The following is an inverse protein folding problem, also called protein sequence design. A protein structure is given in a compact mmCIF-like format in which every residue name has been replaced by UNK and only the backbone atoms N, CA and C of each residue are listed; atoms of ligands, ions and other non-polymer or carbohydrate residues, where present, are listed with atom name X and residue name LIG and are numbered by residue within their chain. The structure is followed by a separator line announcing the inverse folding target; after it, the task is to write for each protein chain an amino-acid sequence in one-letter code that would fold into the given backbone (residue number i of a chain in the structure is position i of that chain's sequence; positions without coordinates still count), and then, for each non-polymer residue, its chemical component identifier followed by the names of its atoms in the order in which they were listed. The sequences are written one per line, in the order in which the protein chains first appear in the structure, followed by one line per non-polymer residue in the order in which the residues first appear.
data_IF_641068289417
#
_entry.id   IF_641068289417
#
_cell.length_a   1.000
_cell.length_b   1.000
_cell.length_c   1.000
_cell.angle_alpha   90.00
_cell.angle_beta   90.00
_cell.angle_gamma   90.00
#
_symmetry.space_group_name_H-M   'P 1'
#
loop_
_entity.id
_entity.type
_entity.pdbx_description
1 polymer ?
#
# COMPACT_ATOMS: atom_id res chain seq x y z
N UNK A 1 26.65 76.28 -13.30
CA UNK A 1 25.50 75.48 -13.84
C UNK A 1 25.84 74.61 -13.65
N UNK A 2 26.97 74.09 -13.75
CA UNK A 2 28.17 72.75 -14.00
C UNK A 2 27.88 71.85 -12.24
N UNK A 3 28.28 73.08 -11.19
CA UNK A 3 28.20 72.76 -10.08
C UNK A 3 26.88 72.13 -9.04
N UNK A 4 25.91 72.92 -9.77
CA UNK A 4 24.67 72.30 -9.55
C UNK A 4 24.18 71.14 -10.08
N UNK A 5 24.21 70.93 -11.05
CA UNK A 5 24.19 69.90 -11.43
C UNK A 5 24.85 68.04 -11.01
N UNK A 6 25.81 68.36 -10.99
CA UNK A 6 26.88 68.11 -10.13
C UNK A 6 26.30 67.33 -8.78
N UNK A 7 26.22 68.74 -7.77
CA UNK A 7 25.68 68.71 -6.33
C UNK A 7 24.28 67.74 -6.69
N UNK A 8 23.64 67.67 -7.55
CA UNK A 8 21.76 67.05 -7.36
C UNK A 8 22.27 65.89 -8.30
N UNK A 9 23.16 65.59 -9.12
CA UNK A 9 23.38 64.30 -9.16
C UNK A 9 23.73 63.31 -8.15
N UNK A 10 25.11 63.93 -7.40
CA UNK A 10 25.67 63.34 -6.17
C UNK A 10 24.20 63.07 -5.19
N UNK A 11 23.68 64.16 -5.17
CA UNK A 11 22.70 63.86 -3.82
C UNK A 11 21.53 62.66 -4.42
N UNK A 12 21.37 62.57 -5.85
CA UNK A 12 20.53 61.47 -6.26
C UNK A 12 20.99 60.10 -6.12
N UNK A 13 22.25 60.42 -6.23
CA UNK A 13 23.18 58.91 -6.18
C UNK A 13 23.15 58.78 -4.57
N UNK A 14 23.06 59.42 -3.90
CA UNK A 14 23.01 59.27 -2.31
C UNK A 14 22.20 59.12 -1.76
N UNK A 15 21.11 59.62 -1.94
CA UNK A 15 19.53 59.16 -1.84
C UNK A 15 19.00 57.66 -2.56
N UNK A 16 19.82 57.47 -3.42
CA UNK A 16 19.68 55.67 -4.19
C UNK A 16 20.51 54.92 -3.32
N UNK A 17 21.76 55.34 -2.91
CA UNK A 17 22.54 54.75 -2.24
C UNK A 17 21.54 53.88 -0.51
N UNK A 18 21.29 54.95 -0.04
CA UNK A 18 21.03 55.26 1.11
C UNK A 18 19.47 54.31 1.28
N UNK A 19 18.51 54.29 -0.05
CA UNK A 19 17.33 53.44 -0.17
C UNK A 19 17.47 52.12 -0.68
N UNK A 20 19.09 51.82 -1.20
CA UNK A 20 19.49 50.69 -1.41
C UNK A 20 19.56 49.79 -0.31
N UNK A 21 20.68 50.72 0.80
CA UNK A 21 20.79 50.11 1.63
C UNK A 21 19.94 50.06 2.71
N UNK A 22 19.01 50.74 2.36
CA UNK A 22 17.22 50.26 3.63
C UNK A 22 16.58 49.49 3.04
N UNK A 23 16.25 49.37 1.61
CA UNK A 23 16.07 47.80 0.93
C UNK A 23 16.44 46.81 1.39
N UNK A 24 18.12 46.56 1.49
CA UNK A 24 18.74 45.95 1.77
C UNK A 24 19.13 45.51 2.74
N UNK A 25 18.37 46.36 4.11
CA UNK A 25 18.32 45.64 5.20
C UNK A 25 16.93 45.15 5.71
N UNK A 26 15.47 45.88 4.97
CA UNK A 26 14.13 45.39 4.79
C UNK A 26 14.51 43.93 4.70
N UNK A 27 15.15 43.78 3.26
CA UNK A 27 15.33 42.32 2.47
C UNK A 27 16.21 41.24 3.50
N UNK A 28 17.42 41.53 4.11
CA UNK A 28 18.09 40.89 5.20
C UNK A 28 17.09 40.46 6.46
N UNK A 29 16.42 41.22 7.06
CA UNK A 29 15.24 41.31 8.43
C UNK A 29 14.36 40.43 7.82
N UNK A 30 13.67 40.33 6.55
CA UNK A 30 13.21 39.38 6.32
C UNK A 30 13.82 38.19 5.74
N UNK A 31 14.88 38.24 5.09
CA UNK A 31 15.04 36.71 5.34
C UNK A 31 15.77 35.90 6.21
N UNK A 32 15.95 36.84 7.30
CA UNK A 32 16.23 36.24 8.52
C UNK A 32 14.82 36.10 9.32
N UNK A 33 13.90 36.28 9.54
CA UNK A 33 12.93 36.38 9.96
C UNK A 33 12.54 35.36 9.33
N UNK A 34 12.13 34.72 7.93
CA UNK A 34 11.91 33.19 7.66
C UNK A 34 12.76 32.38 7.63
N UNK A 35 13.85 32.13 8.14
CA UNK A 35 14.72 31.11 8.41
C UNK A 35 14.58 30.99 9.77
N UNK A 36 14.58 31.88 10.83
CA UNK A 36 13.95 31.86 11.65
C UNK A 36 13.06 31.08 12.23
N UNK A 37 11.73 30.96 11.42
CA UNK A 37 10.11 31.14 11.49
C UNK A 37 10.34 28.77 11.18
N UNK A 38 11.44 29.06 9.70
CA UNK A 38 11.24 27.70 9.20
C UNK A 38 12.28 26.78 10.70
N UNK A 39 13.45 27.47 10.92
CA UNK A 39 13.49 26.52 12.25
C UNK A 39 12.95 26.24 13.53
N UNK A 40 12.26 27.26 13.75
CA UNK A 40 11.02 27.17 14.90
C UNK A 40 10.28 26.06 14.29
N UNK A 41 10.09 25.82 13.38
CA UNK A 41 9.02 24.52 12.68
C UNK A 41 9.64 22.89 12.61
N UNK A 42 10.97 23.73 12.56
CA UNK A 42 11.75 21.84 12.19
C UNK A 42 12.19 20.92 13.33
N UNK A 43 11.53 21.34 14.38
CA UNK A 43 11.40 20.09 15.87
C UNK A 43 10.06 19.28 15.13
N UNK A 44 9.15 19.42 14.16
CA UNK A 44 8.03 18.61 13.79
C UNK A 44 8.09 17.72 12.65
N UNK A 45 8.44 16.74 12.62
CA UNK A 45 8.58 16.32 11.32
C UNK A 45 9.13 16.27 9.79
N UNK A 46 10.49 15.36 9.16
CA UNK A 46 11.41 15.38 8.32
C UNK A 46 11.18 15.28 7.16
N UNK A 47 10.04 14.54 6.58
CA UNK A 47 9.90 14.83 5.50
C UNK A 47 9.31 15.96 4.11
N UNK A 48 8.51 16.49 5.02
CA UNK A 48 8.23 18.00 4.20
C UNK A 48 9.39 19.48 3.85
N UNK A 49 10.24 18.51 4.98
CA UNK A 49 11.49 20.14 5.42
C UNK A 49 12.43 19.54 4.21
N UNK A 50 12.62 18.99 3.60
CA UNK A 50 13.41 18.66 2.14
C UNK A 50 13.27 19.50 0.95
N UNK A 51 12.11 19.09 0.78
CA UNK A 51 11.47 19.99 -0.40
C UNK A 51 11.14 21.33 -0.56
N UNK A 52 10.60 21.83 0.94
CA UNK A 52 10.76 22.81 1.48
C UNK A 52 11.69 23.84 1.52
N UNK A 53 12.87 23.56 2.67
CA UNK A 53 14.24 24.10 2.40
C UNK A 53 14.55 24.08 0.57
N UNK A 54 14.78 22.86 0.01
CA UNK A 54 14.95 23.22 -1.49
C UNK A 54 14.18 24.47 -1.91
N UNK A 55 12.97 24.69 -1.77
CA UNK A 55 12.07 25.23 -2.59
C UNK A 55 12.23 27.54 -2.22
N UNK A 56 12.54 27.37 -0.51
CA UNK A 56 13.11 28.23 0.55
C UNK A 56 14.50 29.05 0.09
N UNK A 57 15.39 27.57 -0.66
CA UNK A 57 17.00 27.67 -1.11
C UNK A 57 16.78 28.11 -2.21
N UNK A 58 15.93 28.13 -3.31
CA UNK A 58 16.02 28.50 -4.20
C UNK A 58 15.34 30.05 -4.23
N UNK A 59 14.27 30.36 -3.32
CA UNK A 59 13.68 31.47 -3.46
C UNK A 59 14.58 32.40 -2.58
N UNK A 60 15.48 32.13 -1.48
CA UNK A 60 16.91 32.88 -0.82
C UNK A 60 17.88 33.40 -2.20
N UNK A 61 18.02 32.35 -3.26
CA UNK A 61 19.41 32.32 -3.89
C UNK A 61 18.83 33.45 -5.42
N UNK A 62 17.41 33.33 -5.86
CA UNK A 62 16.91 34.29 -6.41
C UNK A 62 16.66 35.60 -5.89
N UNK A 63 16.44 35.86 -4.52
CA UNK A 63 16.81 37.40 -3.81
C UNK A 63 18.05 37.65 -3.70
N UNK A 64 19.19 36.62 -3.53
CA UNK A 64 20.49 37.13 -3.58
C UNK A 64 20.86 37.83 -5.10
N UNK A 65 20.94 36.77 -5.54
CA UNK A 65 20.62 36.99 -7.50
C UNK A 65 20.36 38.77 -7.77
N UNK A 66 19.41 38.51 -7.33
CA UNK A 66 18.53 40.25 -7.57
C UNK A 66 19.19 41.39 -6.54
N UNK A 67 19.53 41.01 -5.65
CA UNK A 67 20.03 42.21 -4.78
C UNK A 67 21.63 42.22 -5.19
N UNK A 68 22.38 41.58 -5.51
CA UNK A 68 23.59 41.53 -6.18
C UNK A 68 23.44 42.55 -7.53
N UNK A 69 22.25 42.34 -8.78
CA UNK A 69 22.48 43.00 -9.63
C UNK A 69 21.99 44.64 -9.33
N UNK A 70 21.26 44.88 -8.26
CA UNK A 70 20.41 46.03 -7.65
C UNK A 70 21.94 46.33 -7.41
N UNK A 71 23.10 45.84 -6.36
CA UNK A 71 23.56 46.87 -5.74
C UNK A 71 24.83 47.08 -6.71
N UNK A 72 25.39 46.37 -8.32
CA UNK A 72 25.70 46.52 -8.98
C UNK A 72 25.59 47.68 -9.88
N UNK A 73 24.39 48.45 -9.87
CA UNK A 73 23.35 49.26 -10.34
C UNK A 73 23.24 49.02 -11.98
N UNK A 74 23.29 47.90 -12.43
CA UNK A 74 22.26 47.04 -13.82
C UNK A 74 21.27 47.09 -14.19
N UNK A 75 20.09 47.79 -13.14
CA UNK A 75 19.16 48.02 -13.31
C UNK A 75 18.12 49.07 -12.55
N UNK A 76 18.81 50.30 -13.14
CA UNK A 76 17.90 51.38 -12.31
C UNK A 76 16.20 51.62 -12.04
N UNK A 77 15.93 51.45 -13.97
CA UNK A 77 14.74 51.34 -14.06
C UNK A 77 13.53 50.81 -13.50
N UNK A 78 13.38 49.68 -13.10
CA UNK A 78 12.43 48.72 -12.15
C UNK A 78 12.35 48.24 -10.49
N UNK A 79 12.90 49.29 -9.86
CA UNK A 79 13.37 49.35 -8.21
C UNK A 79 11.43 48.84 -8.02
N UNK A 80 10.71 49.26 -8.51
CA UNK A 80 9.03 49.34 -8.21
C UNK A 80 8.54 48.12 -8.56
N UNK A 81 9.22 47.47 -9.73
CA UNK A 81 8.65 46.18 -10.16
C UNK A 81 9.31 44.75 -8.97
N UNK A 82 10.86 45.28 -8.67
CA UNK A 82 11.48 44.47 -7.65
C UNK A 82 10.20 44.24 -6.32
N UNK A 83 10.18 45.64 -5.80
CA UNK A 83 9.66 45.41 -3.97
C UNK A 83 8.52 44.66 -4.47
N UNK A 84 7.79 44.79 -5.79
CA UNK A 84 6.36 44.74 -5.72
C UNK A 84 6.09 42.77 -6.24
N UNK A 85 7.37 42.12 -7.22
CA UNK A 85 8.01 41.19 -7.10
C UNK A 85 7.95 40.18 -5.69
N UNK A 86 9.08 41.21 -4.65
CA UNK A 86 9.30 40.23 -3.27
C UNK A 86 8.01 40.55 -2.65
N UNK A 87 7.42 41.85 -1.92
CA UNK A 87 6.24 41.12 -1.35
C UNK A 87 5.18 40.47 -1.82
N UNK A 88 4.96 40.58 -3.09
CA UNK A 88 3.92 39.22 -4.02
C UNK A 88 4.72 37.64 -3.28
N UNK A 89 6.23 37.16 -3.30
CA UNK A 89 6.24 35.95 -3.26
C UNK A 89 6.63 36.10 -1.19
N UNK A 90 6.67 36.96 -0.73
CA UNK A 90 6.22 36.92 1.23
C UNK A 90 5.02 36.65 1.24
N UNK A 91 3.91 37.06 0.40
CA UNK A 91 2.37 37.01 0.66
C UNK A 91 2.24 35.59 0.61
N UNK A 92 2.69 34.88 -1.01
CA UNK A 92 2.45 33.70 -1.49
C UNK A 92 3.44 32.69 -0.32
N UNK A 93 4.34 33.01 0.21
CA UNK A 93 5.11 31.95 1.21
C UNK A 93 4.32 32.63 2.93
N UNK A 94 3.63 33.07 2.96
CA UNK A 94 3.09 33.60 4.75
C UNK A 94 1.44 32.81 4.24
N UNK A 95 0.72 32.86 3.26
CA UNK A 95 -0.29 32.49 2.58
C UNK A 95 -0.18 30.63 2.77
N UNK A 96 1.30 30.02 2.21
CA UNK A 96 1.27 28.46 2.69
C UNK A 96 1.50 28.47 4.12
N UNK A 97 2.61 29.08 5.31
CA UNK A 97 2.44 28.95 6.72
C UNK A 97 1.21 28.97 7.20
N UNK A 98 0.55 29.67 6.95
CA UNK A 98 -1.08 29.79 7.67
C UNK A 98 -1.74 29.04 7.08
N UNK A 99 -1.74 28.77 6.00
CA UNK A 99 -2.04 26.58 5.80
C UNK A 99 -1.75 25.54 6.50
N UNK A 100 -0.59 25.57 6.62
CA UNK A 100 0.05 24.86 7.40
C UNK A 100 0.26 24.80 8.97
N UNK A 101 -0.21 25.89 9.60
CA UNK A 101 -0.39 26.19 10.93
C UNK A 101 -1.79 25.83 11.12
N UNK A 102 -2.74 25.81 10.31
CA UNK A 102 -4.50 25.96 10.13
C UNK A 102 -4.27 23.82 10.16
N UNK A 103 -3.79 23.29 9.79
CA UNK A 103 -3.37 21.54 9.89
C UNK A 103 -3.24 21.49 10.96
N UNK A 104 -2.43 21.95 11.81
CA UNK A 104 -1.69 21.50 12.83
C UNK A 104 -1.92 21.65 14.23
N UNK A 105 -3.05 22.65 14.38
CA UNK A 105 -3.64 22.96 16.18
C UNK A 105 -4.85 21.90 16.50
N UNK A 106 -4.32 20.99 16.98
CA UNK A 106 -4.61 20.28 18.67
C UNK A 106 -4.25 19.04 18.90
N UNK A 107 -3.23 19.16 19.91
CA UNK A 107 -2.28 18.04 20.76
C UNK A 107 -2.35 18.32 22.11
N UNK A 108 -2.72 17.36 22.80
CA UNK A 108 -2.59 16.82 24.16
C UNK A 108 -2.94 17.41 25.26
N UNK A 109 -2.76 17.46 26.47
CA UNK A 109 -2.12 15.77 26.99
C UNK A 109 -2.38 15.40 28.69
N UNK A 110 -1.65 13.83 28.90
CA UNK A 110 -1.65 13.13 29.38
C UNK A 110 -2.02 12.49 30.96
N UNK A 111 -1.81 11.30 31.21
CA UNK A 111 -1.26 11.06 32.98
C UNK A 111 -0.75 9.67 32.55
N UNK A 112 -0.09 8.98 33.24
CA UNK A 112 0.79 7.98 34.39
C UNK A 112 0.13 6.52 34.53
N UNK A 113 1.52 5.89 33.95
CA UNK A 113 2.20 4.41 34.68
C UNK A 113 1.24 3.02 34.98
N UNK A 114 1.72 1.90 34.98
CA UNK A 114 2.21 0.96 35.74
C UNK A 114 1.05 -0.30 35.91
N UNK A 115 0.95 -1.44 35.28
CA UNK A 115 0.07 -2.70 35.57
C UNK A 115 1.29 -3.71 34.95
N UNK A 116 2.53 -3.63 35.06
CA UNK A 116 3.33 -5.58 34.64
C UNK A 116 3.34 -6.24 36.18
N UNK A 117 2.62 -5.97 36.69
CA UNK A 117 2.93 -6.28 37.74
C UNK A 117 1.57 -7.70 38.77
N UNK A 118 0.61 -8.01 37.71
CA UNK A 118 -0.40 -9.27 37.56
C UNK A 118 -0.61 -10.22 38.00
N UNK A 119 -0.16 -10.96 36.33
CA UNK A 119 -0.86 -11.79 35.72
C UNK A 119 0.46 -12.81 35.52
N UNK A 120 2.05 -12.70 35.96
CA UNK A 120 2.93 -13.67 35.97
C UNK A 120 2.38 -14.81 37.19
N UNK A 121 1.26 -14.72 37.40
CA UNK A 121 1.00 -15.96 38.62
C UNK A 121 -0.10 -16.94 38.54
N UNK A 122 -0.92 -17.43 37.46
CA UNK A 122 -1.85 -17.99 36.99
C UNK A 122 -1.59 -19.20 35.91
N UNK A 123 -0.97 -20.31 35.74
CA UNK A 123 -1.04 -21.42 35.42
C UNK A 123 0.11 -21.83 34.57
N UNK A 124 1.15 -22.70 35.23
CA UNK A 124 0.90 -23.43 36.00
C UNK A 124 0.94 -25.44 34.83
N UNK A 125 1.89 -25.70 34.63
CA UNK A 125 2.30 -26.87 34.33
C UNK A 125 0.91 -27.94 34.23
N UNK A 126 1.62 -28.87 32.48
CA UNK A 126 1.28 -30.37 32.55
C UNK A 126 2.24 -30.77 31.51
N UNK A 127 2.81 -32.48 31.91
CA UNK A 127 3.63 -32.88 31.29
C UNK A 127 2.50 -33.70 30.50
N UNK A 128 3.91 -34.50 29.27
CA UNK A 128 3.29 -35.34 28.14
C UNK A 128 2.15 -36.81 28.62
N UNK A 129 1.56 -37.34 27.62
CA UNK A 129 1.96 -38.77 27.21
C UNK A 129 1.38 -38.32 25.05
N UNK A 130 1.82 -39.74 25.02
CA UNK A 130 2.36 -39.85 23.35
C UNK A 130 1.22 -40.36 22.77
N UNK A 131 1.08 -40.62 21.35
CA UNK A 131 0.28 -40.75 19.91
C UNK A 131 0.66 -40.41 19.15
N UNK A 132 0.93 -41.04 18.07
CA UNK A 132 1.95 -41.27 16.90
C UNK A 132 1.25 -40.22 15.36
N UNK A 133 2.03 -39.87 15.06
CA UNK A 133 2.59 -39.25 13.48
C UNK A 133 1.54 -38.31 12.67
N UNK A 134 1.18 -37.26 12.78
CA UNK A 134 1.20 -35.63 12.05
C UNK A 134 1.63 -34.81 12.83
N UNK A 135 2.55 -34.02 12.48
CA UNK A 135 3.50 -32.92 13.52
C UNK A 135 2.41 -31.93 13.52
N UNK A 136 1.98 -31.63 14.42
CA UNK A 136 0.67 -30.54 15.36
C UNK A 136 0.63 -29.01 14.58
N UNK A 137 -0.69 -28.65 13.71
CA UNK A 137 -0.87 -28.06 13.58
C UNK A 137 -1.63 -27.15 14.93
N UNK A 138 -0.88 -26.12 15.21
CA UNK A 138 -1.78 -24.81 16.54
C UNK A 138 -1.20 -23.62 15.86
N UNK A 139 -2.32 -22.56 16.45
CA UNK A 139 -2.15 -21.47 16.19
C UNK A 139 -3.34 -20.90 17.55
N UNK A 140 -2.61 -19.91 18.31
CA UNK A 140 -3.53 -19.33 19.43
C UNK A 140 -2.56 -18.08 19.43
N UNK A 141 -2.97 -16.53 19.52
CA UNK A 141 -2.95 -15.63 20.11
C UNK A 141 -3.42 -14.58 20.44
N UNK A 142 -4.00 -14.62 21.55
CA UNK A 142 -4.82 -13.11 22.08
C UNK A 142 -3.72 -12.79 23.19
N UNK A 143 -3.55 -11.03 23.56
CA UNK A 143 -2.70 -10.86 24.69
C UNK A 143 -3.43 -9.38 24.92
N UNK A 144 -3.61 -8.96 25.84
CA UNK A 144 -4.10 -7.94 26.73
C UNK A 144 -3.26 -7.01 26.46
N UNK A 145 -2.24 -7.26 26.15
CA UNK A 145 -0.66 -6.02 26.43
C UNK A 145 -0.05 -6.42 24.84
N UNK A 146 -0.76 -6.67 23.64
CA UNK A 146 -0.07 -7.12 22.35
C UNK A 146 0.79 -6.18 21.79
N UNK A 147 1.06 -4.92 22.18
CA UNK A 147 2.19 -4.04 21.87
C UNK A 147 3.43 -4.71 22.23
N UNK A 148 4.15 -5.13 22.99
CA UNK A 148 5.29 -5.48 23.29
C UNK A 148 6.16 -6.48 22.31
N UNK A 149 5.03 -7.25 22.01
CA UNK A 149 5.25 -8.24 20.94
C UNK A 149 5.93 -7.84 19.67
N UNK A 150 5.58 -7.32 19.13
CA UNK A 150 5.45 -7.18 17.90
C UNK A 150 6.34 -5.99 17.72
N UNK A 151 6.75 -5.26 19.41
CA UNK A 151 8.10 -4.66 18.92
C UNK A 151 9.40 -5.53 18.65
N UNK A 152 9.18 -6.58 19.12
CA UNK A 152 10.68 -7.68 19.50
C UNK A 152 10.75 -8.31 17.93
N UNK A 153 9.40 -8.39 16.98
CA UNK A 153 9.63 -9.08 15.92
C UNK A 153 10.38 -8.46 14.42
N UNK A 154 11.59 -8.96 14.05
CA UNK A 154 12.48 -8.39 13.00
C UNK A 154 11.63 -7.53 11.68
N UNK A 155 12.08 -6.33 11.67
CA UNK A 155 11.46 -5.73 10.41
C UNK A 155 12.38 -5.80 9.17
N UNK A 156 11.49 -6.06 8.02
CA UNK A 156 12.16 -6.08 6.95
C UNK A 156 11.99 -4.93 6.34
N UNK A 157 13.11 -4.52 5.82
CA UNK A 157 13.53 -3.73 4.21
C UNK A 157 13.22 -4.21 3.12
N UNK A 158 12.41 -2.91 2.59
CA UNK A 158 12.77 -3.59 0.95
C UNK A 158 13.76 -3.76 0.20
N UNK A 159 13.94 -4.45 -0.78
CA UNK A 159 15.07 -5.14 -1.61
C UNK A 159 14.86 -4.15 -2.46
N UNK A 160 14.20 -4.19 -3.18
CA UNK A 160 13.27 -3.25 -4.32
C UNK A 160 11.99 -2.52 -4.35
N UNK A 161 12.04 -1.34 -5.17
CA UNK A 161 10.67 -0.39 -5.56
C UNK A 161 10.69 -0.11 -6.94
N UNK A 162 9.17 -0.22 -7.30
CA UNK A 162 9.16 0.59 -8.63
C UNK A 162 7.63 1.10 -8.59
N UNK A 163 7.96 2.40 -9.18
CA UNK A 163 6.86 3.18 -9.09
C UNK A 163 5.93 2.73 -10.34
N UNK A 164 5.05 3.13 -10.08
CA UNK A 164 3.68 2.40 -11.17
C UNK A 164 2.73 4.21 -11.24
N UNK A 165 2.44 3.60 -12.82
CA UNK A 165 1.70 4.80 -13.09
C UNK A 165 0.06 4.54 -12.68
N UNK A 166 -0.44 3.17 -12.31
CA UNK A 166 -1.25 2.68 -11.76
C UNK A 166 -1.65 2.23 -10.53
N UNK A 167 -2.44 1.98 -10.09
CA UNK A 167 -2.93 2.04 -8.42
C UNK A 167 -2.74 0.24 -8.29
N UNK A 168 -1.45 -0.58 -7.87
CA UNK A 168 -1.97 -1.92 -8.04
C UNK A 168 -2.84 -2.43 -6.70
N UNK A 169 -4.06 -2.88 -7.60
CA UNK A 169 -5.54 -3.38 -6.70
C UNK A 169 -5.07 -5.19 -6.72
N UNK A 170 -4.75 -5.79 -7.54
CA UNK A 170 -4.08 -6.87 -7.62
C UNK A 170 -2.78 -7.21 -8.49
N UNK A 171 -2.08 -8.21 -7.41
CA UNK A 171 -0.94 -8.84 -7.29
C UNK A 171 -1.07 -10.15 -7.51
N UNK A 172 -0.65 -10.70 -8.99
CA UNK A 172 -0.41 -12.42 -9.09
C UNK A 172 0.86 -12.49 -9.57
N UNK A 173 1.06 -13.41 -9.21
CA UNK A 173 2.74 -13.88 -10.36
C UNK A 173 2.22 -15.17 -10.26
N UNK A 174 2.75 -15.45 -11.80
CA UNK A 174 2.44 -16.50 -12.64
C UNK A 174 3.91 -16.78 -13.55
N UNK A 175 4.02 -18.35 -13.90
CA UNK A 175 5.11 -18.54 -14.68
C UNK A 175 6.28 -19.57 -14.26
N UNK A 176 6.18 -21.03 -14.50
CA UNK A 176 7.39 -21.62 -14.12
C UNK A 176 8.99 -21.80 -14.53
N UNK A 177 8.67 -21.08 -15.83
CA UNK A 177 10.26 -21.07 -16.25
C UNK A 177 11.18 -19.43 -16.34
N UNK A 178 10.06 -18.63 -16.80
CA UNK A 178 10.77 -17.16 -16.32
C UNK A 178 9.25 -16.09 -15.95
N UNK A 179 9.58 -16.38 -14.02
CA UNK A 179 8.53 -15.70 -13.44
C UNK A 179 7.89 -14.70 -13.98
N UNK A 180 6.95 -13.82 -13.86
CA UNK A 180 6.41 -12.49 -14.54
C UNK A 180 5.14 -12.58 -13.27
N UNK A 181 5.59 -10.92 -12.85
CA UNK A 181 4.58 -10.17 -11.99
C UNK A 181 3.11 -9.55 -12.69
N UNK A 182 2.13 -10.02 -12.82
CA UNK A 182 0.99 -9.08 -12.89
C UNK A 182 0.56 -8.45 -12.29
N UNK A 183 0.36 -7.22 -12.47
CA UNK A 183 -0.10 -5.63 -11.43
C UNK A 183 -1.55 -5.42 -12.29
N UNK A 184 -2.83 -5.62 -12.00
CA UNK A 184 -3.59 -4.87 -12.28
C UNK A 184 -4.63 -3.89 -11.51
N UNK A 185 -4.65 -2.76 -11.83
CA UNK A 185 -5.87 -1.79 -11.40
C UNK A 185 -7.21 -2.74 -11.23
N UNK A 186 -7.94 -1.75 -10.73
CA UNK A 186 -9.37 -1.89 -10.46
C UNK A 186 -10.30 -1.94 -12.51
N UNK A 187 -9.53 -1.04 -13.44
CA UNK A 187 -10.09 -0.79 -14.90
C UNK A 187 -9.87 -1.42 -15.42
N UNK A 188 -9.41 -2.49 -15.12
CA UNK A 188 -8.25 -3.83 -15.98
C UNK A 188 -7.27 -3.41 -16.93
N UNK A 189 -6.25 -2.56 -16.17
CA UNK A 189 -5.24 -2.17 -17.05
C UNK A 189 -4.09 -2.88 -16.26
N UNK A 190 -3.56 -3.68 -16.86
CA UNK A 190 -2.77 -4.82 -16.33
C UNK A 190 -1.22 -4.44 -17.68
N UNK A 191 -0.35 -4.53 -15.88
CA UNK A 191 1.10 -4.23 -16.33
C UNK A 191 1.59 -6.00 -16.09
N UNK A 192 2.48 -5.94 -16.75
CA UNK A 192 3.49 -7.45 -16.46
C UNK A 192 4.54 -7.16 -16.43
N UNK A 193 5.24 -7.33 -15.50
CA UNK A 193 7.04 -7.04 -15.15
C UNK A 193 7.33 -8.75 -15.29
N UNK A 194 8.64 -8.47 -15.90
CA UNK A 194 9.52 -9.56 -15.60
C UNK A 194 10.23 -10.11 -14.66
N UNK A 195 10.23 -11.07 -13.81
CA UNK A 195 10.37 -11.20 -12.49
C UNK A 195 11.63 -12.09 -12.79
N UNK A 196 12.70 -11.01 -12.18
CA UNK A 196 14.00 -11.66 -11.83
C UNK A 196 14.26 -11.97 -10.60
N UNK A 197 15.00 -13.23 -10.12
CA UNK A 197 15.17 -13.63 -8.89
C UNK A 197 16.39 -12.18 -8.74
N UNK A 198 15.97 -12.14 -7.23
CA UNK A 198 16.96 -11.84 -6.23
C UNK A 198 18.43 -12.29 -6.39
N UNK A 199 18.64 -13.46 -6.34
CA UNK A 199 20.13 -14.20 -6.89
C UNK A 199 20.72 -13.74 -7.95
N UNK A 200 19.52 -13.20 -9.12
CA UNK A 200 20.16 -13.14 -10.39
C UNK A 200 20.50 -11.35 -10.17
N UNK A 201 20.84 -10.68 -9.76
CA UNK A 201 20.68 -9.11 -9.85
C UNK A 201 19.26 -8.62 -10.83
N UNK A 202 18.69 -7.42 -10.56
CA UNK A 202 17.91 -6.73 -10.86
C UNK A 202 16.76 -6.58 -10.66
N UNK A 203 16.21 -5.04 -10.86
CA UNK A 203 14.34 -4.86 -10.39
C UNK A 203 13.77 -5.13 -11.30
N UNK A 204 12.79 -5.85 -11.02
CA UNK A 204 11.69 -6.26 -12.05
C UNK A 204 11.66 -5.19 -13.54
N UNK A 205 11.87 -5.59 -14.95
CA UNK A 205 11.72 -4.87 -15.77
C UNK A 205 10.13 -4.85 -16.35
N UNK A 206 9.11 -3.35 -16.04
CA UNK A 206 7.95 -3.31 -17.32
C UNK A 206 8.51 -4.34 -18.79
N UNK A 207 7.29 -5.39 -18.78
CA UNK A 207 7.31 -5.91 -20.52
C UNK A 207 6.43 -5.24 -20.95
N UNK A 208 5.04 -5.26 -20.36
CA UNK A 208 3.78 -4.56 -20.92
C UNK A 208 2.40 -4.41 -20.36
N UNK A 209 1.90 -3.38 -21.07
CA UNK A 209 0.76 -3.02 -20.62
C UNK A 209 -0.22 -3.10 -21.08
N UNK A 210 -1.43 -4.01 -20.98
CA UNK A 210 -2.61 -4.81 -21.37
C UNK A 210 -4.02 -3.73 -20.69
N UNK A 211 -4.74 -3.11 -22.16
CA UNK A 211 -6.44 -2.98 -21.45
C UNK A 211 -6.92 -3.87 -21.80
N UNK A 212 -7.34 -4.96 -20.80
CA UNK A 212 -8.23 -5.86 -20.55
C UNK A 212 -9.51 -5.58 -20.92
N UNK A 213 -10.23 -4.55 -20.99
CA UNK A 213 -11.81 -3.76 -21.12
C UNK A 213 -11.41 -2.46 -22.05
N UNK A 214 -11.91 -2.20 -23.05
CA UNK A 214 -12.43 -0.96 -23.69
C UNK A 214 -12.94 -0.28 -23.02
N UNK A 215 -12.58 1.14 -22.84
CA UNK A 215 -12.91 2.17 -21.75
C UNK A 215 -14.62 1.78 -21.45
N UNK A 216 -14.95 1.42 -21.08
CA UNK A 216 -16.76 1.15 -19.94
C UNK A 216 -16.42 1.34 -19.02
N UNK A 217 -17.00 2.79 -18.60
CA UNK A 217 -16.80 3.56 -17.44
C UNK A 217 -17.65 3.02 -16.07
N UNK A 218 -18.34 1.91 -16.30
CA UNK A 218 -19.05 1.64 -14.91
C UNK A 218 -18.45 0.04 -14.67
N UNK A 219 -17.45 -0.73 -15.33
CA UNK A 219 -17.28 -1.52 -14.73
C UNK A 219 -15.80 -2.17 -13.73
N UNK A 220 -15.85 -2.48 -12.81
CA UNK A 220 -14.76 -2.89 -12.17
C UNK A 220 -14.38 -4.57 -11.56
N UNK A 221 -12.97 -4.60 -11.68
CA UNK A 221 -12.21 -5.86 -11.58
C UNK A 221 -12.71 -5.96 -9.96
N UNK A 222 -13.35 -7.19 -9.43
CA UNK A 222 -13.16 -7.92 -8.22
C UNK A 222 -12.31 -8.74 -7.86
N UNK A 223 -12.06 -9.79 -8.76
CA UNK A 223 -10.92 -10.53 -8.58
C UNK A 223 -10.19 -10.68 -9.81
N UNK A 224 -8.88 -11.04 -9.37
CA UNK A 224 -7.82 -11.38 -10.57
C UNK A 224 -7.00 -12.43 -10.30
N UNK A 225 -7.11 -13.39 -10.96
CA UNK A 225 -5.64 -14.55 -10.90
C UNK A 225 -5.46 -15.49 -11.91
N UNK A 226 -4.08 -15.60 -11.58
CA UNK A 226 -3.46 -16.03 -12.88
C UNK A 226 -3.00 -17.37 -12.55
N UNK A 227 -3.45 -18.50 -13.33
CA UNK A 227 -3.05 -20.02 -13.60
C UNK A 227 -2.07 -19.87 -14.92
N UNK A 228 -1.55 -21.54 -15.12
CA UNK A 228 -0.57 -22.14 -15.81
C UNK A 228 -1.24 -21.44 -17.68
N UNK A 229 -2.21 -21.68 -17.86
CA UNK A 229 -2.95 -20.87 -18.91
C UNK A 229 -3.20 -19.72 -18.88
N UNK A 230 -4.44 -19.07 -18.38
CA UNK A 230 -4.62 -17.98 -18.50
C UNK A 230 -5.09 -17.16 -17.38
N UNK A 231 -5.35 -15.71 -17.74
CA UNK A 231 -5.79 -14.93 -16.61
C UNK A 231 -7.19 -15.35 -16.52
N UNK A 232 -7.77 -14.93 -15.44
CA UNK A 232 -8.98 -15.21 -14.51
C UNK A 232 -9.50 -13.72 -14.23
N UNK A 233 -10.67 -13.10 -14.81
CA UNK A 233 -11.34 -11.45 -14.67
C UNK A 233 -12.49 -11.39 -14.31
N UNK A 234 -12.93 -11.53 -12.55
CA UNK A 234 -14.05 -11.36 -12.49
C UNK A 234 -14.29 -9.87 -12.40
N UNK A 235 -15.63 -9.48 -12.84
CA UNK A 235 -15.96 -7.91 -12.90
C UNK A 235 -17.33 -7.76 -12.54
N UNK A 236 -18.03 -6.78 -12.33
CA UNK A 236 -19.00 -5.89 -11.72
C UNK A 236 -19.57 -4.83 -12.30
N UNK A 237 -20.54 -4.39 -13.04
CA UNK A 237 -21.02 -3.17 -12.54
C UNK A 237 -20.91 -2.51 -11.63
N UNK A 238 -20.53 -1.18 -11.57
CA UNK A 238 -20.41 -0.20 -10.44
C UNK A 238 -21.65 -0.06 -9.51
N UNK A 239 -22.98 -0.12 -10.40
CA UNK A 239 -24.79 -0.05 -9.82
C UNK A 239 -25.09 -1.18 -9.50
N UNK A 240 -24.38 -2.15 -9.83
CA UNK A 240 -24.57 -3.84 -9.30
C UNK A 240 -23.55 -4.37 -8.32
N UNK A 241 -24.03 -4.80 -7.18
CA UNK A 241 -23.27 -4.88 -5.85
C UNK A 241 -22.96 -6.59 -5.74
N UNK A 242 -24.17 -7.48 -6.41
CA UNK A 242 -24.06 -8.88 -6.12
C UNK A 242 -23.32 -9.63 -7.30
N UNK A 243 -24.04 -9.40 -8.95
CA UNK A 243 -23.62 -10.25 -10.09
C UNK A 243 -22.74 -9.69 -10.71
N UNK A 244 -21.80 -10.57 -11.37
CA UNK A 244 -20.82 -10.22 -12.13
C UNK A 244 -20.15 -11.04 -13.19
N UNK A 245 -19.76 -10.79 -14.37
CA UNK A 245 -19.10 -11.68 -15.25
C UNK A 245 -17.73 -11.93 -15.17
N UNK A 246 -17.38 -13.24 -15.59
CA UNK A 246 -16.16 -14.08 -15.72
C UNK A 246 -15.86 -13.82 -17.13
N UNK A 247 -14.31 -13.07 -17.19
CA UNK A 247 -13.51 -13.15 -17.77
C UNK A 247 -12.33 -14.24 -18.07
N UNK A 248 -12.41 -14.77 -19.49
CA UNK A 248 -10.77 -15.69 -19.72
C UNK A 248 -9.97 -14.80 -20.86
N UNK A 249 -8.57 -14.72 -20.25
CA UNK A 249 -7.53 -14.05 -21.22
C UNK A 249 -6.82 -14.91 -20.90
N UNK A 250 -5.51 -14.83 -22.25
CA UNK A 250 -4.61 -15.46 -22.47
C UNK A 250 -3.65 -14.58 -21.59
N UNK A 251 -2.42 -14.78 -20.97
CA UNK A 251 -1.28 -13.86 -20.92
C UNK A 251 -0.93 -12.36 -21.47
N UNK A 252 -1.04 -12.71 -22.96
CA UNK A 252 -0.80 -11.49 -23.86
C UNK A 252 -2.15 -10.88 -23.95
N UNK A 253 -3.40 -11.16 -22.86
CA UNK A 253 -4.20 -10.32 -22.91
C UNK A 253 -5.30 -10.67 -24.10
N UNK A 254 -5.67 -11.92 -25.04
CA UNK A 254 -6.43 -11.61 -25.74
C UNK A 254 -7.59 -12.74 -25.34
N UNK A 255 -8.99 -12.07 -25.52
CA UNK A 255 -10.06 -12.82 -24.66
C UNK A 255 -10.20 -14.31 -25.40
N UNK A 256 -10.61 -15.14 -24.82
CA UNK A 256 -10.56 -16.69 -25.26
C UNK A 256 -11.86 -16.92 -25.78
N UNK A 257 -12.86 -16.25 -25.05
CA UNK A 257 -14.17 -16.40 -25.00
C UNK A 257 -15.18 -15.11 -24.64
N UNK A 258 -16.57 -14.82 -24.89
CA UNK A 258 -17.08 -13.76 -24.58
C UNK A 258 -17.58 -14.20 -22.74
N UNK A 259 -17.35 -13.28 -22.26
CA UNK A 259 -17.55 -13.03 -21.00
C UNK A 259 -18.50 -14.17 -20.64
N UNK A 260 -18.91 -14.63 -19.05
CA UNK A 260 -19.74 -15.55 -18.94
C UNK A 260 -20.37 -14.55 -17.60
N UNK A 261 -21.76 -14.48 -17.63
CA UNK A 261 -22.23 -14.20 -16.56
C UNK A 261 -22.64 -15.31 -15.12
N UNK A 262 -21.98 -14.92 -14.15
CA UNK A 262 -21.82 -15.67 -13.19
C UNK A 262 -23.60 -15.65 -12.39
N UNK A 263 -24.29 -16.82 -12.32
CA UNK A 263 -25.00 -17.03 -11.00
C UNK A 263 -25.09 -16.90 -10.02
N UNK A 264 -24.33 -16.92 -9.20
CA UNK A 264 -24.02 -16.65 -7.69
C UNK A 264 -22.69 -15.52 -7.43
N UNK A 265 -23.07 -14.61 -6.74
CA UNK A 265 -23.00 -13.61 -6.13
C UNK A 265 -20.86 -13.82 -5.83
N UNK A 266 -20.15 -12.91 -6.16
CA UNK A 266 -18.78 -13.73 -6.01
C UNK A 266 -17.96 -13.03 -4.76
N UNK A 267 -17.08 -12.80 -3.88
CA UNK A 267 -15.93 -12.06 -3.25
C UNK A 267 -14.89 -12.03 -3.47
N UNK A 268 -14.54 -13.78 -4.13
CA UNK A 268 -13.18 -13.87 -4.38
C UNK A 268 -12.86 -15.65 -5.53
N UNK A 269 -12.63 -14.85 -6.42
CA UNK A 269 -11.72 -16.48 -7.43
C UNK A 269 -10.67 -16.36 -6.92
N UNK A 270 -9.98 -17.59 -6.79
CA UNK A 270 -8.72 -17.93 -6.40
C UNK A 270 -8.34 -19.30 -7.47
N UNK A 271 -7.50 -19.03 -8.51
CA UNK A 271 -7.11 -20.09 -9.41
C UNK A 271 -5.56 -20.83 -8.58
N UNK A 272 -6.03 -22.38 -8.67
CA UNK A 272 -5.04 -23.13 -8.09
C UNK A 272 -4.58 -23.97 -8.88
N UNK A 273 -3.55 -23.75 -9.03
CA UNK A 273 -2.37 -25.02 -10.27
C UNK A 273 -2.62 -26.30 -10.05
N UNK A 274 -2.04 -26.19 -8.47
CA UNK A 274 -1.21 -27.40 -7.78
C UNK A 274 -2.95 -28.80 -7.87
N UNK A 275 -3.67 -28.23 -7.74
CA UNK A 275 -5.06 -28.67 -7.69
C UNK A 275 -5.54 -29.08 -8.97
N UNK A 276 -5.28 -28.02 -9.99
CA UNK A 276 -5.91 -27.78 -10.77
C UNK A 276 -7.46 -27.05 -11.00
N UNK A 277 -7.97 -26.33 -9.78
CA UNK A 277 -9.02 -25.94 -9.24
C UNK A 277 -9.14 -24.26 -9.74
N UNK A 278 -10.59 -23.59 -9.68
CA UNK A 278 -10.67 -22.51 -9.28
C UNK A 278 -11.61 -22.43 -8.00
N UNK A 279 -10.91 -21.70 -7.02
CA UNK A 279 -11.84 -22.14 -5.95
C UNK A 279 -12.35 -20.73 -5.62
N UNK A 280 -13.82 -20.68 -5.75
CA UNK A 280 -14.44 -19.44 -5.49
C UNK A 280 -15.45 -19.42 -3.97
N UNK A 281 -15.53 -17.61 -3.59
CA UNK A 281 -16.33 -17.58 -2.01
C UNK A 281 -17.83 -17.02 -2.73
N UNK A 282 -18.74 -17.62 -2.16
CA UNK A 282 -20.22 -17.60 -2.57
C UNK A 282 -20.19 -16.55 -1.22
N UNK A 283 -20.65 -14.70 -2.00
CA UNK A 283 -20.96 -14.02 -1.07
C UNK A 283 -22.21 -13.98 -0.33
N UNK A 284 -23.33 -14.45 -0.45
CA UNK A 284 -24.68 -15.16 0.13
C UNK A 284 -24.61 -16.21 0.65
N UNK A 285 -24.30 -17.34 0.27
CA UNK A 285 -24.58 -18.56 0.73
C UNK A 285 -23.23 -19.09 1.95
N UNK A 286 -22.43 -18.15 1.82
CA UNK A 286 -21.58 -18.49 3.11
C UNK A 286 -20.81 -20.15 2.35
N UNK A 287 -20.46 -20.03 1.36
CA UNK A 287 -19.60 -21.71 0.77
C UNK A 287 -18.61 -21.20 0.13
N UNK A 288 -17.68 -21.96 -0.02
CA UNK A 288 -16.99 -22.15 -0.79
C UNK A 288 -16.86 -23.16 -1.49
N UNK A 289 -17.11 -22.90 -3.33
CA UNK A 289 -16.82 -24.20 -3.44
C UNK A 289 -15.91 -23.97 -4.99
N UNK A 290 -15.93 -25.21 -5.55
CA UNK A 290 -14.70 -24.87 -6.93
C UNK A 290 -15.49 -25.19 -8.40
N UNK A 291 -14.82 -25.02 -9.24
CA UNK A 291 -14.61 -25.11 -10.87
C UNK A 291 -13.63 -26.09 -10.91
N UNK A 292 -13.52 -26.83 -11.99
CA UNK A 292 -12.66 -26.95 -12.99
C UNK A 292 -11.32 -26.51 -13.55
N UNK A 293 -9.76 -26.29 -13.32
CA UNK A 293 -9.63 -25.34 -14.65
C UNK A 293 -9.47 -25.94 -15.87
N UNK A 294 -10.14 -24.95 -16.67
CA UNK A 294 -10.12 -25.61 -18.22
C UNK A 294 -8.32 -25.43 -19.04
N UNK A 295 -8.26 -26.84 -19.84
CA UNK A 295 -7.08 -26.99 -20.15
C UNK A 295 -6.99 -26.16 -21.71
N UNK A 296 -8.05 -26.34 -21.75
CA UNK A 296 -8.65 -25.70 -23.85
C UNK A 296 -9.84 -24.92 -23.48
N UNK A 297 -9.85 -24.06 -24.12
CA UNK A 297 -10.98 -22.92 -24.89
C UNK A 297 -11.91 -23.51 -24.63
N UNK A 298 -12.83 -24.53 -25.63
CA UNK A 298 -13.82 -25.44 -25.62
C UNK A 298 -14.06 -25.93 -24.69
N UNK A 299 -13.63 -26.02 -23.33
CA UNK A 299 -13.73 -26.91 -22.14
C UNK A 299 -14.53 -25.54 -21.24
N UNK A 300 -13.83 -24.20 -21.17
CA UNK A 300 -14.00 -22.86 -20.06
C UNK A 300 -15.75 -22.97 -19.99
N UNK A 301 -16.65 -23.36 -20.63
CA UNK A 301 -17.91 -23.21 -20.82
C UNK A 301 -18.27 -24.42 -19.67
N UNK A 302 -18.22 -25.71 -20.13
CA UNK A 302 -18.41 -26.89 -19.16
C UNK A 302 -17.72 -26.69 -18.06
N UNK A 303 -16.36 -26.52 -17.53
CA UNK A 303 -15.59 -26.38 -16.86
C UNK A 303 -16.26 -25.27 -15.75
N UNK A 304 -17.02 -24.23 -15.86
CA UNK A 304 -17.30 -23.17 -15.00
C UNK A 304 -19.42 -23.47 -14.79
N UNK A 305 -19.63 -24.18 -15.90
CA UNK A 305 -21.20 -24.85 -15.52
C UNK A 305 -21.23 -25.87 -14.21
N UNK A 306 -19.99 -26.68 -14.52
CA UNK A 306 -19.96 -27.78 -13.18
C UNK A 306 -19.38 -26.89 -11.79
N UNK A 307 -20.57 -27.21 -11.20
CA UNK A 307 -19.99 -26.39 -9.69
C UNK A 307 -20.20 -27.61 -8.31
N UNK A 308 -18.73 -27.60 -7.90
CA UNK A 308 -18.73 -28.18 -6.73
C UNK A 308 -18.73 -27.50 -5.25
N UNK A 309 -19.83 -27.26 -4.74
CA UNK A 309 -19.68 -26.96 -3.42
C UNK A 309 -18.40 -27.92 -2.12
N UNK A 310 -17.95 -27.34 -1.62
CA UNK A 310 -16.25 -27.65 -0.93
C UNK A 310 -16.94 -27.36 0.49
N UNK A 311 -16.69 -26.60 1.03
CA UNK A 311 -17.02 -26.33 2.45
C UNK A 311 -18.41 -25.65 2.52
N UNK A 312 -19.63 -25.82 3.61
CA UNK A 312 -20.68 -24.82 3.74
C UNK A 312 -20.35 -24.47 5.28
N UNK A 313 -20.60 -23.57 5.55
CA UNK A 313 -20.64 -22.70 7.11
C UNK A 313 -21.70 -22.63 7.56
N UNK A 314 -23.25 -22.88 7.30
CA UNK A 314 -24.20 -22.70 7.37
C UNK A 314 -24.52 -23.17 8.88
N UNK A 315 -23.87 -24.28 9.65
CA UNK A 315 -23.93 -24.62 10.58
C UNK A 315 -23.17 -24.39 11.72
N UNK A 316 -21.41 -23.74 11.39
CA UNK A 316 -20.56 -23.74 12.16
C UNK A 316 -20.54 -22.30 12.32
N UNK A 317 -21.22 -21.72 13.84
CA UNK A 317 -20.50 -20.50 14.31
C UNK A 317 -20.48 -19.28 13.69
N UNK A 318 -21.70 -18.95 12.92
CA UNK A 318 -21.32 -17.36 11.78
C UNK A 318 -20.50 -17.22 11.05
N UNK A 319 -19.66 -18.25 10.56
CA UNK A 319 -18.47 -17.92 9.96
C UNK A 319 -18.69 -17.14 8.84
N UNK A 320 -18.39 -15.95 8.65
CA UNK A 320 -18.99 -15.42 7.22
C UNK A 320 -17.08 -15.37 5.98
N UNK A 321 -17.00 -16.33 5.51
CA UNK A 321 -15.77 -16.14 4.21
C UNK A 321 -15.46 -15.55 3.96
N UNK A 322 -14.10 -14.40 4.28
CA UNK A 322 -13.68 -13.48 3.20
C UNK A 322 -12.35 -13.52 2.50
N UNK A 323 -11.25 -14.09 2.59
CA UNK A 323 -10.68 -15.02 1.64
C UNK A 323 -9.85 -16.17 1.54
N UNK A 324 -9.75 -16.66 0.54
CA UNK A 324 -9.02 -18.02 0.54
C UNK A 324 -7.36 -17.81 0.23
N UNK A 325 -6.62 -18.51 1.06
CA UNK A 325 -5.29 -18.93 0.14
C UNK A 325 -5.15 -20.43 -0.03
N UNK A 326 -4.20 -20.97 -0.54
CA UNK A 326 -3.72 -21.83 -0.78
C UNK A 326 -2.54 -22.67 -0.97
N UNK A 327 -2.01 -23.57 -0.83
CA UNK A 327 -0.56 -24.17 -1.48
C UNK A 327 -0.75 -25.54 -1.92
N UNK A 328 -0.16 -26.40 -1.98
CA UNK A 328 -0.51 -28.04 -2.59
C UNK A 328 -1.31 -28.44 -1.86
N UNK A 329 -0.99 -28.41 -0.73
CA UNK A 329 -1.87 -29.66 0.57
C UNK A 329 -3.25 -28.83 1.49
N UNK A 330 -2.91 -27.83 1.54
CA UNK A 330 -3.83 -26.96 2.06
C UNK A 330 -4.57 -26.20 1.83
N UNK A 331 -5.88 -25.28 2.38
CA UNK A 331 -6.52 -24.18 2.35
C UNK A 331 -7.09 -23.75 3.15
N UNK A 332 -6.49 -22.20 3.36
CA UNK A 332 -6.60 -21.59 4.89
C UNK A 332 -7.57 -20.34 4.07
N UNK A 333 -8.50 -20.77 4.96
CA UNK A 333 -10.07 -19.37 5.27
C UNK A 333 -9.94 -18.25 6.16
N UNK A 334 -9.94 -17.21 5.84
CA UNK A 334 -10.20 -15.65 6.30
C UNK A 334 -11.87 -15.53 6.89
N UNK A 335 -12.43 -15.39 8.30
CA UNK A 335 -13.37 -15.10 8.02
C UNK A 335 -13.36 -13.40 8.25
N UNK A 336 -15.09 -12.61 7.53
CA UNK A 336 -15.15 -11.35 7.66
C UNK A 336 -15.36 -11.10 9.23
N UNK A 337 -15.07 -10.09 9.28
CA UNK A 337 -15.08 -9.53 11.18
C UNK A 337 -14.73 -10.64 12.02
N UNK A 338 -14.77 -11.61 11.57
CA UNK A 338 -13.72 -12.79 12.48
C UNK A 338 -12.16 -12.45 12.38
N UNK A 339 -11.32 -12.41 13.69
CA UNK A 339 -10.02 -12.22 13.24
C UNK A 339 -9.49 -14.16 13.22
N UNK A 340 -10.01 -14.34 12.41
CA UNK A 340 -10.31 -16.40 12.77
C UNK A 340 -9.94 -16.57 11.22
N UNK A 341 -8.87 -17.77 11.41
CA UNK A 341 -8.31 -18.49 10.22
C UNK A 341 -8.71 -19.57 10.10
N UNK A 342 -9.39 -20.72 9.01
CA UNK A 342 -10.07 -21.87 9.34
C UNK A 342 -8.80 -22.77 8.83
N UNK A 343 -8.27 -23.69 8.87
CA UNK A 343 -7.43 -24.26 7.70
C UNK A 343 -7.59 -25.53 7.76
N UNK A 344 -7.92 -25.94 6.10
CA UNK A 344 -8.55 -26.86 6.10
C UNK A 344 -7.42 -28.25 5.02
N UNK A 345 -7.47 -29.16 4.95
CA UNK A 345 -6.74 -30.27 4.44
C UNK A 345 -7.45 -30.61 2.68
N UNK A 346 -7.02 -30.40 1.71
CA UNK A 346 -7.65 -30.28 0.25
C UNK A 346 -8.53 -31.35 -0.05
N UNK A 347 -7.13 -32.68 0.55
CA UNK A 347 -8.09 -34.23 0.27
C UNK A 347 -8.63 -34.28 0.76
N UNK A 348 -8.67 -34.81 2.12
CA UNK A 348 -9.89 -35.02 2.67
C UNK A 348 -10.78 -34.15 3.19
N UNK A 349 -10.51 -32.27 2.88
CA UNK A 349 -11.73 -31.76 3.40
C UNK A 349 -11.96 -31.71 5.09
N UNK A 350 -10.83 -32.22 5.68
CA UNK A 350 -10.88 -31.84 7.04
C UNK A 350 -10.48 -30.90 7.40
N UNK A 351 -11.38 -29.96 8.58
CA UNK A 351 -10.47 -29.03 9.18
C UNK A 351 -9.64 -29.48 10.23
N UNK A 352 -8.48 -29.02 9.95
CA UNK A 352 -7.08 -29.03 10.48
C UNK A 352 -6.72 -28.55 12.10
N UNK A 353 -6.95 -27.51 11.55
CA UNK A 353 -7.15 -26.05 12.81
C UNK A 353 -7.77 -24.88 12.15
N UNK A 354 -8.22 -23.81 13.48
CA UNK A 354 -8.59 -22.83 13.46
C UNK A 354 -7.87 -21.70 14.07
N UNK A 355 -7.07 -20.83 13.87
CA UNK A 355 -6.41 -19.66 14.92
C UNK A 355 -6.70 -18.53 14.65
N UNK A 356 -6.63 -18.02 15.82
CA UNK A 356 -7.33 -16.15 15.96
C UNK A 356 -5.97 -15.95 16.29
N UNK A 357 -5.71 -14.72 15.52
CA UNK A 357 -4.93 -13.74 15.08
C UNK A 357 -5.20 -12.22 16.11
N UNK A 358 -4.75 -11.79 16.78
CA UNK A 358 -5.03 -10.18 17.09
C UNK A 358 -3.75 -9.61 16.89
N UNK A 359 -3.94 -8.32 16.23
CA UNK A 359 -2.83 -7.42 16.62
C UNK A 359 -2.96 -6.13 17.30
N UNK A 360 -4.04 -5.74 18.12
CA UNK A 360 -4.62 -5.28 19.00
C UNK A 360 -6.01 -4.43 18.45
N UNK A 361 -6.90 -3.77 19.44
CA UNK A 361 -7.57 -3.31 19.54
C UNK A 361 -8.00 -2.51 17.86
N UNK A 362 -7.06 -2.25 17.54
CA UNK A 362 -7.62 -0.68 16.19
C UNK A 362 -6.70 -1.48 15.00
N UNK A 363 -6.65 -3.27 15.26
CA UNK A 363 -6.01 -3.98 14.01
C UNK A 363 -7.31 -5.11 13.34
N UNK A 364 -7.46 -4.68 12.15
CA UNK A 364 -8.16 -5.73 11.35
C UNK A 364 -7.80 -6.32 10.26
N UNK A 365 -7.43 -7.49 10.60
CA UNK A 365 -7.20 -8.93 9.67
C UNK A 365 -7.69 -8.59 8.30
N UNK A 366 -7.61 -8.32 7.40
CA UNK A 366 -7.85 -8.26 5.93
C UNK A 366 -7.74 -8.97 4.92
N UNK A 367 -6.54 -9.73 5.17
CA UNK A 367 -6.12 -10.40 4.09
C UNK A 367 -5.30 -11.64 4.46
N UNK A 368 -5.00 -13.10 4.22
CA UNK A 368 -3.89 -14.02 3.79
C UNK A 368 -3.37 -14.38 2.55
N UNK A 369 -2.03 -14.80 3.05
CA UNK A 369 -1.34 -15.58 1.88
C UNK A 369 -0.91 -16.59 2.79
N UNK A 370 -0.24 -17.91 2.00
CA UNK A 370 0.26 -19.07 2.50
C UNK A 370 1.37 -19.72 1.73
N UNK A 371 2.28 -20.01 2.10
CA UNK A 371 4.04 -20.02 1.52
C UNK A 371 3.68 -21.51 1.58
N UNK A 372 4.41 -22.10 0.29
CA UNK A 372 4.66 -23.42 -0.02
C UNK A 372 4.92 -24.16 1.31
N UNK A 373 5.78 -24.06 2.22
CA UNK A 373 5.97 -24.64 3.61
C UNK A 373 5.12 -24.32 4.78
N UNK A 374 3.43 -24.19 4.40
CA UNK A 374 2.99 -23.67 5.40
C UNK A 374 2.83 -22.92 6.39
N UNK A 375 4.14 -21.76 5.85
CA UNK A 375 3.93 -20.27 6.72
C UNK A 375 2.76 -19.38 6.58
N UNK A 376 2.21 -18.37 7.17
CA UNK A 376 1.35 -17.71 6.82
C UNK A 376 1.57 -16.14 6.71
N UNK A 377 1.28 -15.85 5.84
CA UNK A 377 1.51 -14.46 6.06
C UNK A 377 -0.07 -13.26 5.93
N UNK A 378 0.03 -13.03 6.93
CA UNK A 378 -1.26 -11.98 7.35
C UNK A 378 -0.83 -11.04 7.46
N UNK A 379 -1.76 -9.61 6.66
CA UNK A 379 -2.34 -8.72 6.38
C UNK A 379 -3.10 -7.79 7.60
N UNK A 380 -3.05 -6.84 8.40
CA UNK A 380 -3.69 -6.49 9.38
C UNK A 380 -3.58 -4.66 9.16
N UNK A 381 -4.57 -4.35 8.59
CA UNK A 381 -5.17 -2.54 8.44
C UNK A 381 -5.55 -2.40 10.31
N UNK A 382 -5.08 -0.77 10.18
CA UNK A 382 -5.25 0.23 11.18
C UNK A 382 -6.99 1.21 10.84
N UNK A 383 -7.54 0.54 11.57
CA UNK A 383 -9.11 1.30 11.42
C UNK A 383 -9.09 2.83 11.89
N UNK A 384 -8.38 2.54 12.85
CA UNK A 384 -8.55 3.72 13.78
C UNK A 384 -7.64 5.13 13.20
N UNK A 385 -7.20 4.87 11.57
CA UNK A 385 -6.51 6.05 10.72
C UNK A 385 -7.16 6.62 9.98
N UNK A 386 -7.01 7.99 10.74
CA UNK A 386 -8.09 8.75 9.78
C UNK A 386 -7.81 9.50 8.34
N UNK A 387 -6.63 9.10 8.40
CA UNK A 387 -5.82 9.90 7.11
C UNK A 387 -5.32 8.64 6.05
N UNK A 388 -3.90 8.10 6.84
CA UNK A 388 -3.75 7.34 6.13
C UNK A 388 -3.34 6.20 6.85
N UNK A 389 -3.90 4.83 5.98
CA UNK A 389 -4.29 3.42 6.21
C UNK A 389 -3.19 2.94 6.79
N UNK A 390 -2.49 2.80 7.70
CA UNK A 390 -1.57 1.82 8.02
C UNK A 390 -1.96 0.46 8.15
N UNK A 391 -0.43 -0.57 7.64
CA UNK A 391 -1.02 -1.88 7.23
C UNK A 391 0.54 -2.37 8.17
N UNK A 392 -0.02 -3.48 8.60
CA UNK A 392 1.13 -4.43 9.37
C UNK A 392 0.99 -5.88 8.76
N UNK A 393 2.33 -6.47 7.73
CA UNK A 393 1.90 -7.67 7.97
C UNK A 393 2.99 -8.73 8.88
N UNK A 394 2.76 -9.66 8.83
CA UNK A 394 3.46 -10.26 10.28
C UNK A 394 3.12 -12.05 9.90
N UNK A 395 4.37 -12.32 9.44
CA UNK A 395 4.79 -13.73 9.28
C UNK A 395 5.04 -14.45 10.65
N UNK A 396 3.84 -16.00 10.33
CA UNK A 396 3.97 -16.61 11.27
C UNK A 396 4.14 -17.72 10.45
N UNK A 397 4.95 -18.52 11.43
CA UNK A 397 6.13 -20.11 10.75
C UNK A 397 4.98 -21.37 10.97
N UNK A 398 5.39 -22.21 10.64
CA UNK A 398 3.84 -23.94 10.85
C UNK A 398 4.05 -23.62 11.97
N UNK A 399 4.40 -23.44 13.46
CA UNK A 399 3.71 -23.63 14.28
C UNK A 399 3.12 -21.76 15.25
N UNK A 400 2.90 -21.06 14.06
CA UNK A 400 1.82 -19.97 14.79
C UNK A 400 2.64 -19.37 15.74
N UNK A 401 4.33 -19.28 15.34
CA UNK A 401 5.17 -18.24 16.33
C UNK A 401 5.68 -16.98 15.44
N UNK A 402 5.38 -15.67 15.05
CA UNK A 402 5.39 -14.32 14.81
C UNK A 402 7.09 -14.37 14.43
N UNK A 403 7.16 -14.63 12.73
CA UNK A 403 9.16 -14.59 13.09
C UNK A 403 9.16 -13.17 11.95
N UNK A 404 8.62 -12.84 11.31
CA UNK A 404 9.02 -11.22 10.59
C UNK A 404 7.81 -10.86 10.73
N UNK A 405 8.45 -8.86 10.79
CA UNK A 405 7.14 -8.28 10.42
C UNK A 405 7.48 -7.20 8.96
N UNK A 406 6.34 -6.72 8.42
CA UNK A 406 6.81 -4.96 7.18
C UNK A 406 5.70 -4.18 7.94
N UNK A 407 6.11 -3.01 8.10
CA UNK A 407 4.67 -2.22 8.33
C UNK A 407 5.13 -1.16 7.29
N UNK A 408 3.94 -0.58 6.85
CA UNK A 408 3.87 0.37 6.19
C UNK A 408 2.29 1.25 5.63
N UNK A 409 2.49 2.12 4.97
CA UNK A 409 1.57 2.50 4.39
C UNK A 409 0.30 2.62 3.47
N UNK A 410 -0.72 3.28 3.19
CA UNK A 410 -1.21 2.59 1.90
C UNK A 410 -1.62 1.29 1.34
N UNK A 411 -1.17 0.10 2.13
CA UNK A 411 -0.81 -1.42 1.28
C UNK A 411 -1.97 -1.45 0.78
N UNK A 412 -2.47 -1.81 -0.35
CA UNK A 412 -3.56 -2.31 -1.60
C UNK A 412 -3.50 -4.04 -1.02
N UNK A 413 -2.33 -4.45 -2.20
CA UNK A 413 -2.33 -6.03 -2.09
C UNK A 413 -1.27 -6.41 -1.79
N UNK A 414 -1.34 -7.67 -1.69
CA UNK A 414 0.02 -8.69 -1.61
C UNK A 414 -0.12 -9.63 -2.38
N UNK A 415 1.02 -10.19 -2.87
CA UNK A 415 1.81 -11.83 -3.23
C UNK A 415 2.84 -12.25 -2.74
N UNK A 416 2.87 -13.61 -2.82
CA UNK A 416 4.09 -14.51 -3.03
C UNK A 416 4.76 -15.08 -3.95
N UNK A 417 6.10 -14.44 -4.04
CA UNK A 417 7.03 -14.69 -5.25
C UNK A 417 7.30 -16.41 -5.26
N UNK A 418 7.97 -16.57 -6.70
CA UNK A 418 8.61 -18.27 -6.57
C UNK A 418 9.57 -18.54 -5.16
N UNK A 419 10.48 -17.66 -5.18
CA UNK A 419 10.92 -17.26 -3.78
C UNK A 419 10.90 -17.34 -2.95
N UNK A 420 9.77 -17.46 -2.28
CA UNK A 420 9.28 -16.86 -1.09
C UNK A 420 9.13 -15.53 -0.65
N UNK A 421 9.75 -14.43 -1.92
CA UNK A 421 9.48 -13.39 -1.46
C UNK A 421 8.36 -12.39 -0.95
N UNK A 422 7.96 -11.43 -0.99
CA UNK A 422 6.82 -10.92 -0.51
C UNK A 422 6.95 -9.84 -1.27
N UNK A 423 5.79 -9.58 -1.93
CA UNK A 423 5.71 -8.61 -3.15
C UNK A 423 4.25 -7.74 -2.74
N UNK A 424 4.26 -6.54 -2.21
CA UNK A 424 3.50 -5.84 -1.66
C UNK A 424 3.16 -4.30 -2.67
N UNK A 425 1.69 -4.14 -3.06
CA UNK A 425 1.21 -3.15 -3.38
C UNK A 425 0.78 -2.08 -3.05
N UNK A 426 0.88 -0.46 -3.61
CA UNK A 426 0.46 0.25 -2.42
C UNK A 426 0.03 1.32 -3.40
N UNK A 427 -0.41 2.45 -2.57
CA UNK A 427 -1.38 3.45 -3.38
C UNK A 427 -0.16 4.58 -2.61
N UNK A 428 0.16 5.37 -3.35
CA UNK A 428 1.43 6.60 -3.62
C UNK A 428 0.29 7.68 -2.46
N UNK A 429 0.39 8.36 -1.19
CA UNK A 429 -0.45 8.63 -0.30
C UNK A 429 -0.22 10.13 -0.75
N UNK A 430 0.85 10.33 -1.36
CA UNK A 430 1.46 11.88 -1.73
C UNK A 430 1.06 12.55 -2.78
N UNK A 431 0.06 11.60 -4.08
CA UNK A 431 0.08 12.26 -5.24
C UNK A 431 -1.69 11.52 -5.12
N UNK A 432 -2.36 13.05 -5.87
CA UNK A 432 -4.26 13.07 -6.13
C UNK A 432 -3.93 12.40 -7.72
N UNK A 433 -3.26 12.06 -8.05
CA UNK A 433 -2.66 10.85 -9.37
C UNK A 433 -2.81 9.70 -8.89
N UNK A 434 -3.71 8.97 -9.27
CA UNK A 434 -3.44 7.60 -8.74
C UNK A 434 -2.87 6.63 -9.50
N UNK A 435 -1.79 6.70 -8.91
CA UNK A 435 -0.27 6.17 -8.89
C UNK A 435 -0.46 5.37 -7.50
N UNK A 436 0.63 3.89 -7.74
CA UNK A 436 1.01 3.26 -7.10
C UNK A 436 2.83 2.80 -7.19
N UNK A 437 2.97 2.14 -6.20
CA UNK A 437 4.33 1.23 -6.20
C UNK A 437 4.20 0.14 -5.96
N UNK A 438 5.12 -1.04 -6.20
CA UNK A 438 5.39 -1.85 -5.74
C UNK A 438 6.39 -2.41 -4.90
N UNK A 439 6.89 -3.24 -3.95
CA UNK A 439 7.96 -3.16 -3.03
C UNK A 439 7.74 -4.52 -2.66
N UNK A 440 9.61 -5.10 -2.96
CA UNK A 440 9.66 -6.41 -2.38
C UNK A 440 10.64 -6.86 -1.39
N UNK A 441 10.13 -7.74 0.24
CA UNK A 441 10.43 -8.01 1.04
C UNK A 441 11.27 -9.37 0.94
N UNK A 442 12.50 -9.69 1.23
CA UNK A 442 13.05 -11.07 1.50
C UNK A 442 13.34 -11.51 3.06
#
# INVERSE_FOLDING_TARGET
MYDRVQSTYDRVRQVAIERSDDLVKIIKSKRDSLLKTADEHVTSTEMNLHKYKSDLGNTCTLIDERLKALMNGEDFVRNSQVEHDIDRLIEESNKRLDWISQQNSIVMPVFVTSAEFLMKKLYGELKFRSISQQEVIKFDCKTENGSQFLLSIPKKTPVWTISLKIIPYFLCFYSNVNPQLFVCDRNGVLNVYSHKSLLTDGTPRLLRTIHLFRKHYDVVVESFSVYTRLMIVHTRLYSQQDFGTIFFFTHDGLMEIPGIELSRPLRQFLADDNTNRLWGIDRWGCTIFSHKLPSFSYQIIPAISLCENYIEYKDVDNFDPLKIATNKNVMAVLGKGSQTINIYDKQSKRLMTTGQFDAGKYWQLWNLLLFKDNRLLLKFDNDNAEYIKRSIFIEFDKTGVAVNKIETQCAIQMTIGPNNEIVVGFRNSASQNDRGAIRCYI
#
